data_IF_275294098822
#
_entry.id   IF_275294098822
#
_cell.length_a   1.000
_cell.length_b   1.000
_cell.length_c   1.000
_cell.angle_alpha   90.00
_cell.angle_beta   90.00
_cell.angle_gamma   90.00
#
_symmetry.space_group_name_H-M   'P 1'
#
loop_
_entity.id
_entity.type
_entity.pdbx_description
1 polymer ?
#
# COMPACT_ATOMS: atom_id res chain seq x y z
N UNK A 1 -7.36 9.69 1.76
CA UNK A 1 -6.68 10.60 0.99
C UNK A 1 -5.84 11.52 1.67
N UNK A 2 -4.18 11.79 0.86
CA UNK A 2 -4.13 12.79 2.02
C UNK A 2 -4.04 13.93 2.58
N UNK A 3 -3.95 13.64 3.53
CA UNK A 3 -3.99 14.87 5.01
C UNK A 3 -5.12 13.86 5.58
N UNK A 4 -5.64 12.79 5.80
CA UNK A 4 -6.51 12.06 6.67
C UNK A 4 -4.98 11.68 7.90
N UNK A 5 -5.83 11.97 8.89
CA UNK A 5 -5.12 11.65 10.20
C UNK A 5 -4.13 9.86 10.04
N UNK A 6 -5.36 8.83 9.85
CA UNK A 6 -5.40 7.60 9.62
C UNK A 6 -3.97 7.45 9.12
N UNK A 7 -3.95 8.02 7.74
CA UNK A 7 -2.48 7.78 7.05
C UNK A 7 -1.30 8.05 7.52
N UNK A 8 -1.15 8.36 8.50
CA UNK A 8 -0.28 8.65 9.68
C UNK A 8 0.01 8.08 11.05
N UNK A 9 -0.77 7.18 11.33
CA UNK A 9 -0.75 6.24 12.12
C UNK A 9 -0.62 4.61 11.79
N UNK A 10 0.73 4.49 12.98
CA UNK A 10 1.09 3.02 12.90
C UNK A 10 0.00 2.28 13.35
N UNK A 11 -0.43 1.27 12.40
CA UNK A 11 -1.99 0.32 11.92
C UNK A 11 -1.65 -0.90 13.41
N UNK A 12 -2.36 -1.22 13.85
CA UNK A 12 -3.05 -2.29 15.09
C UNK A 12 -3.06 -3.52 15.03
N UNK A 13 -2.39 -4.78 15.13
CA UNK A 13 -2.67 -5.74 14.66
C UNK A 13 -3.98 -6.35 15.34
N UNK A 14 -4.86 -7.36 14.58
CA UNK A 14 -5.89 -7.83 14.64
C UNK A 14 -5.75 -9.08 14.71
N UNK A 15 -7.14 -10.09 15.47
CA UNK A 15 -7.00 -11.36 15.91
C UNK A 15 -8.27 -11.83 14.72
N UNK A 16 -8.27 -13.75 14.91
CA UNK A 16 -9.17 -14.06 14.09
C UNK A 16 -10.48 -13.64 14.25
N UNK A 17 -11.07 -12.81 15.31
CA UNK A 17 -12.38 -12.64 15.64
C UNK A 17 -12.52 -11.04 15.68
N UNK A 18 -11.72 -10.35 14.45
CA UNK A 18 -11.81 -9.22 14.08
C UNK A 18 -13.63 -9.17 13.51
N UNK A 19 -14.37 -8.25 13.56
CA UNK A 19 -15.27 -8.48 13.01
C UNK A 19 -15.69 -7.76 11.73
N UNK A 20 -16.58 -8.87 10.99
CA UNK A 20 -16.69 -8.99 9.81
C UNK A 20 -15.28 -8.97 8.19
N UNK A 21 -14.13 -9.35 9.42
CA UNK A 21 -13.07 -9.65 8.25
C UNK A 21 -13.11 -10.03 7.05
N UNK A 22 -13.61 -11.36 6.99
CA UNK A 22 -14.18 -11.72 5.59
C UNK A 22 -14.89 -10.77 4.64
N UNK A 23 -15.97 -10.08 4.90
CA UNK A 23 -16.68 -8.84 4.30
C UNK A 23 -15.81 -7.71 4.26
N UNK A 24 -14.88 -7.27 4.90
CA UNK A 24 -13.91 -6.24 4.92
C UNK A 24 -12.62 -6.25 3.72
N UNK A 25 -12.30 -7.72 3.81
CA UNK A 25 -11.31 -8.21 2.66
C UNK A 25 -11.89 -8.22 1.23
N UNK A 26 -13.12 -8.52 0.81
CA UNK A 26 -13.55 -8.84 -0.23
C UNK A 26 -13.94 -6.92 -0.92
N UNK A 27 -14.30 -6.00 0.29
CA UNK A 27 -14.52 -4.94 -0.19
C UNK A 27 -13.28 -4.18 -0.50
N UNK A 28 -12.04 -4.69 0.58
CA UNK A 28 -11.21 -4.00 0.15
C UNK A 28 -10.57 -4.44 -1.01
N UNK A 29 -10.57 -5.99 -1.36
CA UNK A 29 -10.11 -5.79 -2.98
C UNK A 29 -11.17 -5.25 -3.94
N UNK A 30 -12.23 -5.25 -3.93
CA UNK A 30 -13.80 -4.77 -4.73
C UNK A 30 -13.26 -3.28 -5.11
N UNK A 31 -12.51 -2.56 -4.06
CA UNK A 31 -12.72 -1.00 -3.81
C UNK A 31 -10.87 -1.03 -4.44
N UNK A 32 -10.16 -1.75 -4.56
CA UNK A 32 -8.69 -1.53 -4.86
C UNK A 32 -8.73 -1.80 -6.97
N UNK A 33 -9.86 -2.82 -7.14
CA UNK A 33 -9.77 -3.15 -8.69
C UNK A 33 -10.41 -2.22 -8.81
N UNK A 34 -11.42 -1.47 -8.65
CA UNK A 34 -12.06 -0.39 -8.84
C UNK A 34 -11.46 1.01 -9.39
N UNK A 35 -10.38 0.63 -8.41
CA UNK A 35 -9.46 2.24 -8.69
C UNK A 35 -8.11 1.71 -9.52
N UNK A 36 -8.41 0.48 -10.62
CA UNK A 36 -7.30 0.33 -11.03
C UNK A 36 -6.04 0.12 -10.73
N UNK A 37 -5.77 -0.32 -9.31
CA UNK A 37 -4.79 -0.16 -8.46
C UNK A 37 -3.95 -2.18 -8.29
N UNK A 38 -2.87 -1.91 -7.88
CA UNK A 38 -2.40 -3.23 -7.57
C UNK A 38 -2.30 -3.62 -6.11
N UNK A 39 -2.48 -2.65 -5.23
CA UNK A 39 -2.30 -2.92 -3.58
C UNK A 39 -3.09 -1.83 -3.08
N UNK A 40 -3.45 -2.29 -1.97
CA UNK A 40 -4.64 -1.58 -0.74
C UNK A 40 -3.86 -1.89 0.65
N UNK A 41 -3.99 -0.74 1.29
CA UNK A 41 -4.13 -1.26 2.41
C UNK A 41 -5.14 -0.75 3.43
N UNK A 42 -5.44 -1.42 4.66
CA UNK A 42 -7.10 -0.75 5.54
C UNK A 42 -6.52 0.56 5.82
N UNK A 43 -5.70 1.72 6.38
CA UNK A 43 -5.40 2.90 6.44
C UNK A 43 -5.72 3.41 5.56
N UNK A 44 -6.08 3.13 4.32
CA UNK A 44 -5.89 4.03 2.42
C UNK A 44 -7.63 4.00 3.18
N UNK A 45 -8.53 2.81 3.36
CA UNK A 45 -9.98 3.31 3.40
C UNK A 45 -10.49 3.62 5.05
N UNK A 46 -9.46 3.97 6.53
CA UNK A 46 -9.39 4.68 7.18
C UNK A 46 -10.22 4.00 8.65
N UNK A 47 -9.30 2.61 7.95
CA UNK A 47 -9.14 1.57 9.36
C UNK A 47 -7.81 1.68 9.74
N UNK A 48 -7.43 1.98 10.99
CA UNK A 48 -6.26 1.55 11.22
C UNK A 48 -5.12 0.14 11.81
N UNK A 49 -5.80 -0.49 11.41
CA UNK A 49 -5.54 -2.22 11.45
C UNK A 49 -4.35 -2.88 10.47
N UNK A 50 -3.35 -3.61 10.85
CA UNK A 50 -2.53 -3.90 9.99
C UNK A 50 -3.04 -5.27 9.21
N UNK A 51 -3.65 -4.59 7.83
CA UNK A 51 -4.39 -5.79 6.61
C UNK A 51 -4.30 -5.11 5.37
N UNK A 52 -3.90 -5.61 4.51
CA UNK A 52 -3.57 -5.17 2.70
C UNK A 52 -3.80 -6.53 1.95
N UNK A 53 -4.65 -5.68 1.01
CA UNK A 53 -4.95 -6.64 0.20
C UNK A 53 -3.69 -6.66 -1.27
N UNK A 54 -3.05 -7.60 -2.00
CA UNK A 54 -2.75 -7.27 -3.31
C UNK A 54 -2.85 -7.93 -3.85
N UNK A 55 -3.15 -7.52 -5.64
CA UNK A 55 -3.82 -8.20 -6.68
C UNK A 55 -2.53 -8.14 -7.79
N UNK A 56 -1.86 -9.07 -8.03
CA UNK A 56 -0.71 -8.81 -9.32
C UNK A 56 -1.06 -9.55 -11.01
N UNK A 57 -2.39 -9.67 -10.46
CA UNK A 57 -3.01 -10.77 -11.78
C UNK A 57 -3.11 -9.57 -12.90
N UNK A 58 -3.47 -8.46 -12.73
CA UNK A 58 -3.54 -7.09 -13.49
C UNK A 58 -2.66 -6.52 -14.82
N UNK A 59 -0.86 -7.52 -13.80
CA UNK A 59 0.32 -6.89 -14.39
C UNK A 59 0.52 -8.29 -14.96
N UNK A 60 -0.20 -9.54 -15.20
CA UNK A 60 0.50 -10.92 -16.09
C UNK A 60 0.45 -10.79 -17.43
N UNK A 61 0.17 -9.46 -18.13
CA UNK A 61 0.21 -9.69 -19.72
C UNK A 61 1.88 -9.42 -19.65
N UNK A 62 2.57 -8.29 -18.89
CA UNK A 62 3.44 -7.95 -18.86
C UNK A 62 4.57 -9.14 -17.88
N UNK A 63 4.01 -9.67 -17.06
CA UNK A 63 4.69 -10.27 -16.24
C UNK A 63 4.04 -11.79 -15.35
N UNK A 64 4.22 -12.69 -16.23
CA UNK A 64 3.00 -13.53 -16.63
C UNK A 64 3.54 -14.71 -15.13
N UNK A 65 4.72 -14.52 -14.27
CA UNK A 65 5.06 -15.33 -13.20
C UNK A 65 3.67 -14.97 -12.24
N UNK A 66 3.00 -13.58 -12.04
CA UNK A 66 1.51 -13.11 -11.24
C UNK A 66 0.45 -13.22 -11.43
N UNK A 67 0.40 -14.29 -12.94
CA UNK A 67 -0.91 -14.51 -13.16
C UNK A 67 -1.74 -15.21 -11.92
N UNK A 68 -2.20 -14.82 -11.43
CA UNK A 68 -3.66 -15.30 -10.42
C UNK A 68 -3.19 -15.22 -8.87
N UNK A 69 -1.99 -14.25 -9.00
CA UNK A 69 -1.87 -13.42 -7.47
C UNK A 69 -2.32 -12.73 -7.05
N UNK A 70 -2.87 -13.04 -5.72
CA UNK A 70 -4.02 -12.25 -5.29
C UNK A 70 -4.20 -12.78 -3.93
N UNK A 71 -3.52 -11.93 -3.20
CA UNK A 71 -3.35 -12.17 -1.27
C UNK A 71 -3.66 -11.38 -0.89
N UNK A 72 -3.88 -11.64 0.69
CA UNK A 72 -4.26 -11.08 1.86
C UNK A 72 -3.09 -11.46 3.07
N UNK A 73 -2.37 -10.15 3.60
CA UNK A 73 -1.41 -10.10 4.69
C UNK A 73 -1.96 -9.31 5.92
N UNK A 74 -2.31 -9.74 6.77
CA UNK A 74 -2.72 -9.79 7.95
C UNK A 74 -1.40 -9.55 8.52
N UNK A 75 -0.89 -8.66 9.81
CA UNK A 75 -0.45 -8.24 10.63
C UNK A 75 1.13 -8.48 10.17
N UNK A 76 1.24 -7.88 8.89
CA UNK A 76 2.36 -8.07 8.01
C UNK A 76 3.58 -7.02 8.65
N UNK A 77 4.57 -7.50 8.59
CA UNK A 77 5.94 -6.80 8.96
C UNK A 77 6.85 -7.16 7.90
N UNK A 78 7.94 -6.14 7.91
CA UNK A 78 9.03 -6.06 7.37
C UNK A 78 10.21 -6.28 8.26
N UNK A 79 10.50 -7.64 8.65
CA UNK A 79 11.56 -7.89 9.29
C UNK A 79 13.65 -7.75 8.95
N UNK A 80 13.50 -7.84 7.71
CA UNK A 80 14.65 -7.37 7.06
C UNK A 80 14.58 -6.86 5.85
N UNK A 81 15.29 -6.21 5.26
CA UNK A 81 15.52 -5.91 3.79
C UNK A 81 17.27 -6.28 3.57
N UNK A 82 17.54 -6.73 2.34
CA UNK A 82 18.68 -6.45 1.46
C UNK A 82 19.33 -4.90 1.55
N UNK A 83 20.47 -5.03 1.04
CA UNK A 83 21.46 -3.87 0.58
C UNK A 83 21.43 -3.28 -0.68
N UNK A 84 21.19 -4.24 -1.70
CA UNK A 84 20.77 -3.53 -2.88
C UNK A 84 19.38 -2.91 -2.87
N UNK A 85 19.40 -2.03 -3.82
CA UNK A 85 18.03 -0.70 -4.46
C UNK A 85 18.38 -0.63 -6.18
N UNK A 86 16.47 -0.97 -5.60
CA UNK A 86 16.18 -0.25 -7.05
C UNK A 86 15.44 0.88 -7.38
N UNK A 87 15.55 1.26 -8.24
CA UNK A 87 14.19 2.94 -8.64
C UNK A 87 13.50 2.55 -9.66
N UNK A 88 11.94 2.60 -9.12
CA UNK A 88 10.87 2.54 -9.86
C UNK A 88 9.95 3.54 -9.59
N UNK A 89 9.01 3.85 -10.73
CA UNK A 89 8.18 4.69 -10.44
C UNK A 89 6.67 4.15 -9.76
N UNK A 90 6.37 4.81 -8.80
CA UNK A 90 5.30 4.63 -7.79
C UNK A 90 4.20 5.75 -8.09
N UNK A 91 2.83 4.87 -8.18
CA UNK A 91 1.69 5.40 -7.34
C UNK A 91 1.10 5.41 -6.12
N UNK A 92 0.29 5.94 -5.65
CA UNK A 92 -0.42 5.13 -4.82
C UNK A 92 -1.78 6.10 -4.46
N UNK A 93 -3.65 5.44 -4.37
CA UNK A 93 -4.60 5.71 -4.44
C UNK A 93 -4.91 6.83 -3.48
N UNK A 94 -3.79 7.32 -2.38
CA UNK A 94 -4.27 8.08 -1.73
C UNK A 94 -3.69 9.34 -2.20
N UNK A 95 -2.96 9.46 -3.33
CA UNK A 95 -2.38 10.55 -3.57
C UNK A 95 -2.28 10.64 -5.07
N UNK A 96 -3.56 10.61 -5.39
CA UNK A 96 -3.82 10.73 -6.93
C UNK A 96 -3.48 11.63 -8.18
N UNK A 97 -2.72 11.22 -8.89
CA UNK A 97 -1.91 12.16 -9.31
C UNK A 97 -0.58 12.67 -9.43
N UNK A 98 0.01 11.99 -8.64
CA UNK A 98 1.61 12.18 -8.27
C UNK A 98 2.02 10.44 -8.24
N UNK A 99 3.04 10.55 -9.24
CA UNK A 99 3.98 9.42 -9.18
C UNK A 99 5.20 9.95 -9.42
N UNK A 100 6.32 9.36 -8.69
CA UNK A 100 7.51 9.31 -8.71
C UNK A 100 8.37 8.43 -8.40
N UNK A 101 9.92 8.54 -8.96
CA UNK A 101 10.88 7.54 -8.95
C UNK A 101 10.96 7.62 -7.09
N UNK A 102 10.84 6.22 -6.71
CA UNK A 102 11.48 5.96 -5.11
C UNK A 102 12.65 4.83 -5.39
N UNK A 103 13.27 4.88 -4.28
CA UNK A 103 14.29 3.96 -3.81
C UNK A 103 13.91 3.38 -3.15
N UNK A 104 14.22 1.73 -3.31
CA UNK A 104 13.90 0.58 -2.37
C UNK A 104 14.71 -0.55 -2.32
N UNK A 105 15.00 -1.75 -1.57
CA UNK A 105 15.54 -2.84 -1.44
C UNK A 105 14.94 -3.52 -2.45
N UNK A 106 15.83 -4.05 -3.07
CA UNK A 106 15.39 -5.69 -3.99
C UNK A 106 14.98 -6.47 -3.20
N UNK A 107 14.85 -7.05 -2.19
CA UNK A 107 14.57 -8.16 -1.74
C UNK A 107 14.13 -7.51 0.25
N UNK A 108 13.02 -8.44 0.54
CA UNK A 108 12.74 -7.95 2.01
C UNK A 108 12.56 -9.49 2.43
N UNK A 109 12.34 -9.50 3.39
CA UNK A 109 12.01 -10.37 4.48
C UNK A 109 11.12 -9.75 5.11
N UNK A 110 9.62 -10.87 4.87
CA UNK A 110 8.74 -10.73 5.57
C UNK A 110 7.92 -11.36 6.53
N UNK A 111 7.19 -10.73 8.01
CA UNK A 111 6.56 -12.11 8.68
C UNK A 111 5.05 -11.68 8.68
N UNK A 112 4.12 -12.49 8.14
CA UNK A 112 2.74 -12.03 8.50
C UNK A 112 1.39 -13.12 8.53
N UNK A 113 0.58 -12.81 8.82
CA UNK A 113 -0.69 -14.20 8.80
C UNK A 113 -1.47 -13.66 7.47
N UNK A 114 -2.13 -15.16 6.62
CA UNK A 114 -2.67 -15.30 5.48
C UNK A 114 -4.07 -14.91 5.52
N UNK A 115 -5.12 -14.93 5.16
CA UNK A 115 -6.76 -15.27 5.08
C UNK A 115 -6.76 -16.01 5.96
N UNK A 116 -6.28 -17.30 5.81
CA UNK A 116 -7.11 -18.35 7.00
C UNK A 116 -6.28 -18.35 8.23
N UNK A 117 -4.90 -16.68 8.95
CA UNK A 117 -4.53 -16.64 9.62
C UNK A 117 -3.30 -17.91 10.13
N UNK A 118 -2.66 -18.34 8.64
CA UNK A 118 -1.61 -19.04 9.15
C UNK A 118 -0.42 -18.20 8.70
N UNK A 119 0.87 -18.07 9.55
CA UNK A 119 2.18 -17.79 9.96
C UNK A 119 3.43 -17.93 8.58
N UNK A 120 3.74 -16.57 7.90
CA UNK A 120 4.60 -16.41 6.88
C UNK A 120 5.69 -16.14 7.05
N UNK A 121 6.71 -16.69 7.33
CA UNK A 121 7.98 -16.23 7.41
C UNK A 121 9.40 -16.61 6.31
N UNK A 122 8.73 -15.60 5.26
CA UNK A 122 9.86 -15.52 4.21
C UNK A 122 10.43 -14.39 3.47
N UNK A 123 11.26 -14.35 2.62
CA UNK A 123 12.02 -13.48 1.48
C UNK A 123 11.24 -13.44 0.31
N UNK A 124 11.15 -12.61 0.29
CA UNK A 124 10.59 -11.68 -1.17
C UNK A 124 11.18 -10.71 -1.74
N UNK A 125 11.20 -11.29 -3.21
CA UNK A 125 11.83 -10.17 -4.29
C UNK A 125 10.92 -9.57 -5.16
N UNK A 126 11.28 -8.92 -6.39
CA UNK A 126 10.86 -8.65 -7.67
C UNK A 126 10.18 -7.25 -7.63
N UNK A 127 8.74 -7.68 -8.15
CA UNK A 127 7.75 -6.47 -7.98
C UNK A 127 6.81 -6.73 -6.91
N UNK A 128 6.90 -8.01 -6.24
CA UNK A 128 6.03 -8.21 -5.09
C UNK A 128 6.70 -7.62 -3.83
N UNK A 129 8.26 -7.51 -3.95
CA UNK A 129 8.46 -7.09 -2.94
C UNK A 129 8.35 -5.47 -2.87
N UNK A 130 8.33 -5.02 -4.05
CA UNK A 130 8.02 -3.70 -3.88
C UNK A 130 6.44 -3.10 -3.60
N UNK A 131 5.43 -3.87 -4.03
CA UNK A 131 4.30 -3.49 -3.70
C UNK A 131 4.26 -3.86 -2.20
N UNK A 132 5.03 -5.00 -1.97
CA UNK A 132 4.75 -5.43 -0.24
C UNK A 132 5.16 -4.18 0.79
N UNK A 133 6.32 -3.21 0.12
CA UNK A 133 7.08 -2.46 0.79
C UNK A 133 6.32 -1.03 0.86
N UNK A 134 5.27 -0.70 -0.30
CA UNK A 134 4.80 0.25 -0.50
C UNK A 134 3.35 0.24 0.72
N UNK A 135 2.61 -1.20 0.39
CA UNK A 135 1.36 -1.19 1.33
C UNK A 135 2.17 -1.31 2.95
N UNK A 136 3.25 -1.70 2.76
CA UNK A 136 3.58 -1.88 4.83
C UNK A 136 4.04 -0.52 4.57
N UNK A 137 4.68 0.82 4.55
CA UNK A 137 4.76 1.66 4.53
C UNK A 137 3.40 2.42 5.19
N UNK A 138 2.19 2.18 4.48
CA UNK A 138 0.84 2.75 5.21
C UNK A 138 0.82 1.79 6.42
N UNK A 139 0.75 0.59 6.20
CA UNK A 139 0.75 -0.01 8.03
C UNK A 139 1.70 1.08 8.96
N UNK A 140 2.95 1.78 8.29
CA UNK A 140 3.58 2.38 9.71
C UNK A 140 3.41 3.52 9.78
N UNK A 141 2.12 4.50 9.14
CA UNK A 141 1.56 5.51 9.10
C UNK A 141 2.98 6.12 7.87
N UNK A 142 3.58 5.73 6.99
CA UNK A 142 4.64 6.05 6.17
C UNK A 142 4.00 6.06 4.48
N UNK A 143 4.34 7.26 3.88
CA UNK A 143 3.53 6.96 2.06
C UNK A 143 5.05 6.80 1.68
N UNK A 144 5.14 6.68 0.37
CA UNK A 144 6.31 6.54 -0.40
C UNK A 144 6.22 8.27 -1.03
N UNK A 145 5.88 9.18 -0.30
CA UNK A 145 6.41 10.40 -0.74
C UNK A 145 7.65 10.86 0.24
N UNK A 146 7.44 9.88 1.45
CA UNK A 146 8.42 10.18 2.82
C UNK A 146 10.20 9.86 2.20
N UNK A 147 9.93 8.66 1.73
CA UNK A 147 10.87 8.40 0.74
C UNK A 147 12.28 8.98 -0.23
N UNK A 148 11.17 10.36 -0.92
CA UNK A 148 11.51 11.34 -2.03
C UNK A 148 12.62 11.97 -1.26
N UNK A 149 13.52 12.51 -1.82
CA UNK A 149 14.75 13.62 -1.62
C UNK A 149 13.75 14.55 -1.07
N UNK A 150 14.55 15.71 -0.35
CA UNK A 150 14.19 16.87 -0.15
C UNK A 150 13.35 18.13 -1.32
N UNK A 151 14.37 18.14 -2.62
CA UNK A 151 14.30 18.57 -3.74
C UNK A 151 12.70 18.05 -4.37
N UNK A 152 12.66 16.73 -4.44
CA UNK A 152 11.43 16.52 -4.70
C UNK A 152 10.32 16.35 -3.91
N UNK A 153 10.27 16.55 -2.96
CA UNK A 153 8.97 17.28 -2.12
C UNK A 153 9.01 18.40 -1.88
N UNK A 154 9.71 19.37 -2.41
CA UNK A 154 9.64 20.61 -2.60
C UNK A 154 8.64 20.88 -3.51
N UNK A 155 9.28 20.21 -5.02
CA UNK A 155 8.48 20.24 -6.20
C UNK A 155 7.06 19.73 -6.06
N UNK A 156 6.63 18.74 -5.75
CA UNK A 156 5.39 18.11 -5.75
C UNK A 156 4.55 18.91 -4.48
N UNK A 157 5.35 19.64 -3.65
CA UNK A 157 4.53 20.38 -2.54
C UNK A 157 3.09 21.02 -2.55
N UNK A 158 2.62 22.05 -4.16
CA UNK A 158 1.83 22.35 -4.90
C UNK A 158 0.44 21.10 -4.55
N UNK A 159 0.95 20.29 -5.00
CA UNK A 159 -0.02 18.74 -5.27
C UNK A 159 -1.12 18.67 -4.15
N UNK A 160 0.58 18.44 -2.98
CA UNK A 160 -0.21 18.04 -1.83
C UNK A 160 -0.64 18.87 -1.05
N UNK A 161 -0.77 20.50 -1.18
CA UNK A 161 -1.29 20.93 -0.33
C UNK A 161 -3.14 21.47 -1.10
N UNK A 162 -2.82 20.89 -2.45
CA UNK A 162 -4.24 21.10 -3.12
C UNK A 162 -4.78 19.76 -2.79
N UNK A 163 -4.46 18.73 -2.35
CA UNK A 163 -5.47 17.61 -1.66
C UNK A 163 -5.43 17.88 -0.41
N UNK A 164 -4.74 18.55 0.88
CA UNK A 164 -5.23 19.11 1.90
C UNK A 164 -6.14 19.63 1.85
N UNK A 165 -6.46 20.52 0.86
CA UNK A 165 -7.57 21.83 0.53
C UNK A 165 -8.31 21.06 0.26
N UNK A 166 -9.03 19.56 -0.35
CA UNK A 166 -10.33 18.66 -0.84
C UNK A 166 -10.08 19.57 -2.50
N UNK A 167 -9.00 20.03 -3.05
CA UNK A 167 -9.25 20.37 -4.51
C UNK A 167 -8.97 18.82 -5.68
N UNK A 168 -8.22 18.18 -4.99
CA UNK A 168 -8.06 16.66 -5.88
C UNK A 168 -8.74 16.23 -6.29
N UNK A 169 -9.08 15.87 -7.32
CA UNK A 169 -9.83 14.68 -8.63
C UNK A 169 -9.39 13.50 -8.52
N UNK A 170 -10.05 12.52 -8.80
CA UNK A 170 -9.82 11.33 -9.41
C UNK A 170 -11.16 10.79 -9.51
N UNK A 171 -11.01 9.63 -10.46
CA UNK A 171 -11.81 8.89 -11.17
C UNK A 171 -12.93 7.70 -9.67
N UNK A 172 -12.37 7.81 -8.97
CA UNK A 172 -12.73 6.17 -7.98
C UNK A 172 -12.87 7.21 -6.45
N UNK A 173 -13.68 6.98 -5.51
CA UNK A 173 -14.24 7.40 -4.62
C UNK A 173 -13.37 7.60 -3.22
N UNK A 174 -12.97 8.57 -2.78
CA UNK A 174 -11.87 9.13 -1.76
C UNK A 174 -12.77 9.65 -0.94
N UNK A 175 -12.03 9.42 0.42
CA UNK A 175 -12.56 10.19 1.80
C UNK A 175 -11.93 11.62 1.50
N UNK A 176 -11.93 12.62 1.14
CA UNK A 176 -11.19 14.26 1.40
C UNK A 176 -11.56 14.53 2.92
N UNK A 177 -10.44 15.59 3.33
CA UNK A 177 -10.12 15.86 4.35
C UNK A 177 -11.28 16.46 5.27
N UNK A 178 -12.14 16.96 4.30
CA UNK A 178 -13.53 17.70 4.75
C UNK A 178 -14.54 16.54 5.10
#
# INVERSE_FOLDING_TARGET
MYGQPVLRQVAEDITPDYPNLKELITNMFETMDRADGCGLAAPQIGLPIRLVVINLDVMSDDMPEYKGFRRVFINAHIVETNDETDSLEEGCLSLPGVHESVKRPTRIRVKYLDENFLEHDEWVDGFLARCMQHEFDHLEGMMFIDHLSALRKQMIRGKLNAMIKGKARCSYKVKTVK
#
